data_IF_262443589274
#
_entry.id   IF_262443589274
#
_cell.length_a   1.000
_cell.length_b   1.000
_cell.length_c   1.000
_cell.angle_alpha   90.00
_cell.angle_beta   90.00
_cell.angle_gamma   90.00
#
_symmetry.space_group_name_H-M   'P 1'
#
loop_
_entity.id
_entity.type
_entity.pdbx_description
1 polymer ?
#
# COMPACT_ATOMS: atom_id res chain seq x y z
N UNK A 1 17.42 -20.28 -0.86
CA UNK A 1 16.06 -20.64 -0.33
C UNK A 1 15.56 -19.97 -1.54
N UNK A 2 15.32 -20.38 -2.62
CA UNK A 2 14.37 -19.48 -3.40
C UNK A 2 12.81 -19.71 -3.14
N UNK A 3 12.31 -18.91 -2.55
CA UNK A 3 10.85 -18.91 -2.43
C UNK A 3 9.69 -18.25 -3.47
N UNK A 4 8.67 -18.89 -3.50
CA UNK A 4 7.40 -19.01 -4.79
C UNK A 4 6.29 -18.17 -4.32
N UNK A 5 5.97 -16.70 -4.85
CA UNK A 5 5.04 -16.37 -4.58
C UNK A 5 3.87 -16.43 -5.56
N UNK A 6 2.83 -17.86 -5.52
CA UNK A 6 2.05 -17.69 -6.17
C UNK A 6 1.92 -18.05 -7.64
N UNK A 7 3.44 -17.90 -8.17
CA UNK A 7 3.83 -17.84 -9.59
C UNK A 7 3.91 -16.48 -10.07
N UNK A 8 4.49 -15.51 -8.93
CA UNK A 8 5.06 -14.39 -9.17
C UNK A 8 6.58 -14.38 -8.99
N UNK A 9 7.72 -13.50 -10.02
CA UNK A 9 9.06 -14.07 -9.47
C UNK A 9 9.44 -13.27 -8.28
N UNK A 10 10.32 -13.65 -7.50
CA UNK A 10 11.05 -12.73 -6.26
C UNK A 10 11.85 -11.44 -6.43
N UNK A 11 11.81 -11.29 -7.58
CA UNK A 11 12.74 -9.53 -7.52
C UNK A 11 11.75 -8.52 -7.83
N UNK A 12 10.57 -8.50 -7.43
CA UNK A 12 9.44 -7.82 -7.01
C UNK A 12 9.63 -7.53 -5.64
N UNK A 13 10.29 -8.38 -4.98
CA UNK A 13 10.41 -8.36 -3.52
C UNK A 13 12.01 -7.42 -3.38
N UNK A 14 11.56 -6.31 -2.24
CA UNK A 14 12.75 -5.92 -2.07
C UNK A 14 12.71 -5.39 -0.44
N UNK A 15 14.16 -4.95 0.04
CA UNK A 15 14.16 -5.15 1.32
C UNK A 15 14.68 -3.42 1.57
N UNK A 16 14.50 -2.76 2.69
CA UNK A 16 15.21 -1.19 2.38
C UNK A 16 15.42 -1.20 4.20
N UNK A 17 16.47 -0.79 4.50
CA UNK A 17 16.38 -0.66 6.13
C UNK A 17 16.16 0.80 6.60
N UNK A 18 15.19 1.21 7.16
CA UNK A 18 14.60 2.16 7.96
C UNK A 18 15.19 2.51 8.64
N UNK A 19 15.82 1.41 10.54
CA UNK A 19 16.77 1.88 11.41
C UNK A 19 17.46 0.92 11.82
N UNK A 20 18.61 1.39 11.26
CA UNK A 20 19.61 0.43 11.84
C UNK A 20 19.74 0.07 13.31
N UNK A 21 19.50 0.95 14.00
CA UNK A 21 19.53 0.70 15.69
C UNK A 21 18.39 -0.30 15.81
N UNK A 22 17.46 -0.40 15.45
CA UNK A 22 16.29 -0.64 15.81
C UNK A 22 16.17 -2.50 15.02
N UNK A 23 16.53 -2.79 14.32
CA UNK A 23 16.72 -4.22 13.34
C UNK A 23 15.30 -4.07 12.81
N UNK A 24 14.76 -3.36 12.18
CA UNK A 24 13.36 -3.32 11.56
C UNK A 24 13.24 -2.77 10.09
N UNK A 25 13.18 -3.36 9.39
CA UNK A 25 13.01 -4.05 7.64
C UNK A 25 12.07 -3.31 6.93
N UNK A 26 12.15 -2.89 6.08
CA UNK A 26 10.60 -2.52 5.04
C UNK A 26 11.22 -3.63 3.83
N UNK A 27 9.67 -3.96 3.72
CA UNK A 27 9.74 -4.71 2.70
C UNK A 27 8.93 -4.61 1.71
N UNK A 28 8.97 -4.71 0.20
CA UNK A 28 7.97 -4.15 -0.55
C UNK A 28 7.92 -5.29 -1.51
N UNK A 29 6.15 -5.71 -2.25
CA UNK A 29 5.84 -6.47 -2.96
C UNK A 29 4.93 -5.72 -3.91
N UNK A 30 4.61 -7.19 -4.84
CA UNK A 30 3.24 -6.73 -5.51
C UNK A 30 1.97 -7.41 -4.63
N UNK A 31 1.05 -7.43 -4.79
CA UNK A 31 -0.32 -8.17 -4.76
C UNK A 31 -0.26 -9.39 -4.80
N UNK A 32 -0.68 -10.44 -3.68
CA UNK A 32 -1.02 -11.78 -4.07
C UNK A 32 -1.63 -12.54 -5.04
N UNK A 33 -1.83 -13.32 -5.55
CA UNK A 33 -2.65 -13.95 -6.56
C UNK A 33 -3.44 -15.06 -6.20
N UNK A 34 -3.75 -14.68 -4.73
CA UNK A 34 -4.52 -15.43 -3.98
C UNK A 34 -6.50 -15.67 -3.85
N UNK A 35 -6.79 -14.85 -5.40
CA UNK A 35 -8.50 -14.93 -5.40
C UNK A 35 -9.27 -14.85 -4.28
N UNK A 36 -10.20 -16.15 -4.20
CA UNK A 36 -10.78 -15.86 -3.25
C UNK A 36 -10.90 -16.61 -1.95
N UNK A 37 -9.68 -18.17 -2.15
CA UNK A 37 -9.20 -18.80 -1.39
C UNK A 37 -8.10 -19.37 -1.56
N UNK A 38 -7.17 -19.35 -2.80
CA UNK A 38 -5.57 -19.90 -3.02
C UNK A 38 -4.57 -19.08 -1.96
N UNK A 39 -3.87 -20.70 -1.46
CA UNK A 39 -2.74 -20.01 -0.67
C UNK A 39 -1.87 -20.69 -0.96
N UNK A 40 -0.23 -20.37 -0.82
CA UNK A 40 1.06 -20.38 -0.93
C UNK A 40 2.21 -20.73 0.07
N UNK A 41 2.38 -21.75 0.59
CA UNK A 41 2.70 -22.46 1.49
C UNK A 41 4.31 -21.25 1.80
N UNK A 42 5.22 -21.10 0.37
CA UNK A 42 6.31 -20.78 0.35
C UNK A 42 6.34 -18.88 0.60
N UNK A 43 4.83 -18.52 0.32
CA UNK A 43 4.28 -16.98 0.86
C UNK A 43 4.60 -17.16 1.77
N UNK A 44 3.82 -17.97 2.57
CA UNK A 44 3.64 -17.94 3.82
C UNK A 44 4.84 -18.12 4.97
N UNK A 45 5.78 -19.09 4.78
CA UNK A 45 7.09 -19.38 4.72
C UNK A 45 8.36 -17.88 4.58
N UNK A 46 8.15 -17.26 3.63
CA UNK A 46 8.63 -16.28 3.67
C UNK A 46 8.55 -15.24 4.94
N UNK A 47 6.98 -14.92 4.60
CA UNK A 47 6.44 -14.02 5.45
C UNK A 47 6.75 -14.47 7.23
N UNK A 48 6.99 -15.31 7.61
CA UNK A 48 7.64 -15.62 8.52
C UNK A 48 9.24 -16.12 8.78
N UNK A 49 9.50 -15.83 7.75
CA UNK A 49 11.18 -16.30 7.71
C UNK A 49 11.45 -13.93 7.90
N UNK A 50 10.79 -13.32 6.92
CA UNK A 50 10.98 -11.94 7.22
C UNK A 50 10.49 -11.68 8.84
N UNK A 51 9.73 -11.88 9.69
CA UNK A 51 9.15 -12.01 10.66
C UNK A 51 10.60 -12.43 11.71
N UNK A 52 10.56 -13.37 11.66
CA UNK A 52 11.83 -14.36 12.49
C UNK A 52 12.99 -13.34 12.47
N UNK A 53 13.38 -12.82 11.57
CA UNK A 53 14.59 -12.20 11.41
C UNK A 53 14.67 -10.70 12.29
N UNK A 54 13.86 -10.60 13.04
CA UNK A 54 13.24 -9.20 13.71
C UNK A 54 13.03 -9.73 14.91
N UNK A 55 13.49 -10.95 15.70
CA UNK A 55 13.19 -11.61 17.14
C UNK A 55 12.54 -10.80 17.74
N UNK A 56 12.79 -9.63 17.89
CA UNK A 56 12.32 -8.32 18.88
C UNK A 56 10.93 -8.27 19.13
N UNK A 57 10.22 -8.25 17.60
CA UNK A 57 9.06 -8.40 17.50
C UNK A 57 7.89 -9.52 17.71
N UNK A 58 6.67 -9.46 18.33
CA UNK A 58 6.23 -10.48 18.14
C UNK A 58 5.00 -10.39 17.26
N UNK A 59 4.67 -9.74 16.20
CA UNK A 59 4.09 -9.28 14.87
C UNK A 59 4.79 -8.75 14.18
N UNK A 60 4.20 -8.95 12.37
CA UNK A 60 4.66 -8.07 11.49
C UNK A 60 3.68 -7.18 11.17
N UNK A 61 4.05 -6.18 10.51
CA UNK A 61 2.83 -5.08 10.02
C UNK A 61 2.93 -5.52 8.18
N UNK A 62 1.48 -5.74 7.99
CA UNK A 62 1.43 -6.07 6.74
C UNK A 62 0.33 -4.99 5.90
N UNK A 63 0.90 -4.14 5.06
CA UNK A 63 0.33 -2.80 4.88
C UNK A 63 -0.01 -2.84 3.13
N UNK A 64 -1.31 -2.95 2.79
CA UNK A 64 -1.66 -2.71 1.35
C UNK A 64 -2.25 -1.35 1.22
N UNK A 65 -1.28 -0.77 0.45
CA UNK A 65 -1.85 0.67 0.25
C UNK A 65 -3.40 1.09 -0.36
N UNK A 66 -3.59 0.01 -1.10
CA UNK A 66 -4.92 0.34 -1.75
C UNK A 66 -5.90 1.03 -0.72
N UNK A 67 -6.86 1.57 -0.97
CA UNK A 67 -8.38 1.43 -0.84
C UNK A 67 -9.18 -0.06 -0.19
N UNK A 68 -10.02 -0.43 0.66
CA UNK A 68 -10.29 -1.91 0.84
C UNK A 68 -11.06 -2.10 -0.42
N UNK A 69 -11.69 -1.33 -0.59
CA UNK A 69 -12.66 -1.53 -1.82
C UNK A 69 -12.23 -1.88 -3.31
N UNK A 70 -10.76 -1.06 -3.66
CA UNK A 70 -10.38 -1.40 -4.81
C UNK A 70 -9.19 -3.03 -4.44
N UNK A 71 -8.96 -3.35 -3.52
CA UNK A 71 -8.41 -4.51 -2.97
C UNK A 71 -9.14 -5.44 -3.38
N UNK A 72 -10.89 -5.61 -2.58
CA UNK A 72 -11.71 -6.49 -2.85
C UNK A 72 -11.84 -6.31 -4.17
N UNK A 73 -11.83 -5.49 -5.19
CA UNK A 73 -12.36 -5.68 -6.29
C UNK A 73 -11.03 -6.56 -6.75
N UNK A 74 -9.85 -6.25 -6.32
CA UNK A 74 -8.82 -6.77 -7.39
C UNK A 74 -9.22 -8.68 -6.94
N UNK A 75 -9.43 -8.54 -5.34
CA UNK A 75 -9.11 -10.00 -5.16
C UNK A 75 -10.85 -11.01 -5.67
N UNK A 76 -12.04 -10.18 -6.09
CA UNK A 76 -12.21 -10.66 -7.42
C UNK A 76 -11.97 -11.62 -8.48
N UNK A 77 -11.17 -10.04 -8.98
CA UNK A 77 -10.40 -10.88 -10.81
C UNK A 77 -9.51 -11.51 -10.66
N UNK A 78 -9.27 -12.15 -9.59
CA UNK A 78 -8.18 -13.15 -9.14
C UNK A 78 -6.82 -13.19 -8.45
N UNK A 79 -6.94 -11.57 -8.24
CA UNK A 79 -5.85 -11.31 -7.17
C UNK A 79 -6.29 -11.26 -5.80
N UNK A 80 -5.59 -10.46 -5.26
CA UNK A 80 -5.55 -10.37 -3.73
C UNK A 80 -4.99 -9.29 -2.84
N UNK A 81 -5.20 -9.81 -1.24
CA UNK A 81 -4.29 -9.66 -0.36
C UNK A 81 -4.26 -10.21 0.83
N UNK A 82 -3.15 -10.19 1.60
CA UNK A 82 -3.05 -11.29 2.55
C UNK A 82 -4.10 -11.37 3.64
N UNK A 83 -4.50 -12.23 4.28
CA UNK A 83 -5.53 -12.89 5.14
C UNK A 83 -4.68 -13.12 6.33
N UNK A 84 -5.44 -12.25 7.47
CA UNK A 84 -4.78 -12.59 8.94
C UNK A 84 -5.14 -14.23 9.12
N UNK A 85 -6.35 -14.57 8.72
CA UNK A 85 -6.53 -16.41 9.26
C UNK A 85 -5.05 -17.20 8.82
N UNK A 86 -4.70 -16.56 7.75
CA UNK A 86 -3.65 -17.55 6.94
C UNK A 86 -2.31 -17.55 7.30
N UNK A 87 -1.92 -16.29 7.43
CA UNK A 87 -0.57 -15.78 7.72
C UNK A 87 -0.32 -15.76 9.50
N UNK A 88 0.24 -16.39 10.67
CA UNK A 88 0.51 -16.30 11.55
C UNK A 88 0.97 -15.02 11.96
N UNK A 89 0.85 -14.24 13.32
CA UNK A 89 1.60 -12.98 13.68
C UNK A 89 1.70 -11.80 12.64
N UNK A 90 0.72 -11.75 12.21
CA UNK A 90 0.68 -10.22 11.23
C UNK A 90 -0.59 -9.69 11.40
N UNK A 91 -0.29 -8.17 11.60
CA UNK A 91 -1.29 -7.23 11.39
C UNK A 91 -1.47 -6.43 10.08
N UNK A 92 -2.71 -7.07 9.01
CA UNK A 92 -3.11 -6.11 8.22
C UNK A 92 -3.71 -5.15 7.99
N UNK A 93 -3.35 -4.05 7.33
CA UNK A 93 -3.64 -2.74 7.18
C UNK A 93 -4.19 -2.47 5.97
N UNK A 94 -4.73 -1.15 5.23
CA UNK A 94 -5.26 -0.52 4.47
C UNK A 94 -4.98 0.73 4.47
N UNK A 95 -3.54 1.78 3.82
CA UNK A 95 -3.43 2.82 3.89
C UNK A 95 -4.72 3.57 3.12
N UNK A 96 -5.31 3.17 2.34
CA UNK A 96 -6.69 4.17 1.29
C UNK A 96 -5.79 4.92 0.31
N UNK A 97 -4.57 4.72 -0.19
CA UNK A 97 -4.16 5.30 -1.45
C UNK A 97 -4.53 5.37 -3.08
N UNK A 98 -5.16 6.22 -3.42
CA UNK A 98 -6.13 6.24 -4.65
C UNK A 98 -5.18 5.54 -5.38
N UNK A 99 -5.95 4.90 -6.91
CA UNK A 99 -4.87 4.23 -7.96
C UNK A 99 -4.32 5.72 -8.76
N UNK A 100 -3.49 5.29 -9.52
CA UNK A 100 -2.98 6.23 -10.94
C UNK A 100 -3.99 7.52 -11.58
N UNK A 101 -4.80 6.43 -12.07
CA UNK A 101 -6.30 7.42 -12.31
C UNK A 101 -6.36 8.48 -11.92
N UNK A 102 -6.88 8.25 -10.65
CA UNK A 102 -7.52 9.12 -9.83
C UNK A 102 -6.56 9.78 -9.41
N UNK A 103 -5.53 9.61 -8.85
CA UNK A 103 -4.44 10.60 -8.85
C UNK A 103 -3.96 12.01 -10.04
N UNK A 104 -3.97 11.12 -11.28
CA UNK A 104 -4.24 11.92 -12.40
C UNK A 104 -5.13 12.62 -12.91
N UNK A 105 -6.48 12.32 -12.10
CA UNK A 105 -7.18 13.27 -13.04
C UNK A 105 -7.25 14.29 -11.84
N UNK A 106 -7.04 14.13 -10.43
CA UNK A 106 -6.53 14.72 -9.81
C UNK A 106 -5.63 16.12 -10.10
N UNK A 107 -4.46 15.62 -10.12
CA UNK A 107 -3.54 16.82 -10.80
C UNK A 107 -3.79 17.71 -12.04
N UNK A 108 -4.89 16.82 -12.96
CA UNK A 108 -5.50 17.90 -14.07
C UNK A 108 -6.78 18.60 -13.73
N UNK A 109 -7.40 18.09 -12.61
CA UNK A 109 -7.97 19.45 -12.35
C UNK A 109 -7.49 20.47 -11.40
N UNK A 110 -6.33 19.76 -10.52
CA UNK A 110 -5.50 21.10 -9.90
C UNK A 110 -4.96 22.23 -10.73
N UNK A 111 -4.85 21.81 -11.95
CA UNK A 111 -3.77 22.46 -13.55
C UNK A 111 -5.02 23.29 -13.96
N UNK A 112 -5.98 22.82 -14.17
CA UNK A 112 -7.80 23.70 -14.39
C UNK A 112 -7.74 24.85 -13.89
N UNK A 113 -7.75 24.54 -12.56
CA UNK A 113 -8.00 25.78 -10.98
C UNK A 113 -6.67 26.70 -11.34
N UNK A 114 -5.47 26.41 -11.70
CA UNK A 114 -4.24 27.17 -11.81
C UNK A 114 -3.98 28.01 -13.01
N UNK A 115 -5.04 27.73 -14.24
CA UNK A 115 -5.25 28.05 -15.61
C UNK A 115 -6.21 29.30 -15.38
N UNK A 116 -7.36 29.32 -14.08
CA UNK A 116 -8.01 29.98 -14.24
C UNK A 116 -7.84 31.48 -14.21
N UNK A 117 -8.08 32.29 -15.27
CA UNK A 117 -8.18 34.17 -15.27
C UNK A 117 -8.59 34.87 -14.08
N UNK A 118 -8.27 35.23 -13.41
CA UNK A 118 -8.58 36.01 -11.93
C UNK A 118 -9.61 35.11 -11.24
N UNK A 119 -8.92 34.10 -11.16
CA UNK A 119 -10.41 33.47 -9.95
C UNK A 119 -10.35 34.64 -8.65
N UNK A 120 -11.62 33.89 -8.29
CA UNK A 120 -12.14 34.84 -6.50
C UNK A 120 -11.19 33.57 -5.93
N UNK A 121 -11.17 33.84 -4.37
CA UNK A 121 -10.36 32.85 -3.55
C UNK A 121 -10.99 31.88 -3.56
N UNK A 122 -12.53 32.04 -3.76
CA UNK A 122 -13.83 30.89 -3.42
C UNK A 122 -13.73 30.10 -4.54
N UNK A 123 -14.05 30.72 -5.97
CA UNK A 123 -13.33 29.88 -6.93
C UNK A 123 -12.26 28.54 -6.88
N UNK A 124 -10.83 29.67 -6.39
CA UNK A 124 -10.00 28.47 -5.63
C UNK A 124 -9.97 27.52 -5.28
N UNK A 125 -10.35 28.15 -4.04
CA UNK A 125 -10.72 26.94 -2.98
C UNK A 125 -11.34 25.48 -3.19
N UNK A 126 -12.56 26.31 -3.43
CA UNK A 126 -13.61 24.98 -3.73
C UNK A 126 -13.27 24.62 -4.88
N UNK A 127 -12.34 24.91 -6.20
CA UNK A 127 -11.38 23.92 -7.00
C UNK A 127 -10.72 23.34 -6.88
N UNK A 128 -9.67 24.02 -5.50
CA UNK A 128 -8.40 23.13 -4.66
C UNK A 128 -9.05 21.95 -4.35
N UNK A 129 -10.27 22.43 -3.58
CA UNK A 129 -11.25 20.90 -2.66
C UNK A 129 -11.89 19.92 -3.54
N UNK A 130 -12.27 20.38 -4.95
CA UNK A 130 -12.75 19.34 -5.93
C UNK A 130 -11.66 18.50 -6.37
N UNK A 131 -10.17 19.17 -6.87
CA UNK A 131 -9.60 18.50 -7.32
C UNK A 131 -9.19 16.96 -6.48
N UNK A 132 -9.28 16.83 -4.97
CA UNK A 132 -8.61 16.33 -4.07
C UNK A 132 -7.34 16.03 -3.48
N UNK A 133 -6.64 16.85 -4.24
CA UNK A 133 -5.01 16.97 -4.23
C UNK A 133 -4.47 16.83 -2.80
N UNK A 134 -5.15 17.10 -1.52
CA UNK A 134 -4.89 17.72 -0.65
C UNK A 134 -5.33 16.54 0.24
N UNK A 135 -6.62 15.82 -0.12
CA UNK A 135 -6.69 14.50 0.70
C UNK A 135 -6.10 13.07 -0.09
N UNK A 136 -6.00 13.19 -1.37
CA UNK A 136 -4.87 11.93 -1.71
C UNK A 136 -2.73 12.14 -0.87
N UNK A 137 -2.99 13.88 -1.15
CA UNK A 137 -1.71 13.99 0.32
C UNK A 137 -1.26 13.40 1.24
N UNK A 138 -2.46 13.84 1.95
CA UNK A 138 -2.80 13.06 3.63
C UNK A 138 -2.52 11.78 3.65
N UNK A 139 -3.33 10.81 2.15
CA UNK A 139 -3.12 9.88 2.00
C UNK A 139 -1.39 8.75 2.63
N UNK A 140 -1.05 9.91 1.50
CA UNK A 140 0.45 9.44 1.29
C UNK A 140 1.27 9.73 2.84
N UNK A 141 1.15 10.72 3.26
CA UNK A 141 1.72 11.49 3.88
C UNK A 141 1.94 10.43 5.58
N UNK A 142 0.55 10.04 5.85
CA UNK A 142 -0.36 9.10 7.14
C UNK A 142 0.39 7.88 7.01
N UNK A 143 1.28 7.33 5.88
CA UNK A 143 2.24 6.11 5.57
C UNK A 143 3.24 5.88 6.06
N UNK A 144 3.80 7.85 6.23
CA UNK A 144 5.41 7.77 6.20
C UNK A 144 5.35 8.47 8.15
N UNK A 145 4.07 8.81 8.70
CA UNK A 145 4.12 9.40 9.76
C UNK A 145 4.17 8.58 11.32
N UNK A 146 4.23 7.41 10.96
CA UNK A 146 4.28 6.29 11.76
C UNK A 146 5.92 6.13 12.91
N UNK A 147 6.63 6.77 12.29
CA UNK A 147 8.10 7.05 12.71
C UNK A 147 8.29 8.38 13.47
N UNK A 148 7.37 9.08 14.11
CA UNK A 148 8.11 9.81 14.93
C UNK A 148 7.18 9.40 16.92
#
# INVERSE_FOLDING_TARGET
>A
MDFKRMGLPNEFWEMTDLNKNYKAAICRCSQPLSGLSARCVEDEEMLQAISRANPKSTFMYVGDTRPKLNAMANRAAGKGYENEDNYSNIRFQFVGIENIHVMRNSLQKLLEVCAMKSPTMSDYLTGLDNSGLAASHQGCDGCWSVSD
#
